data_IF_284631570078
#
_entry.id   IF_284631570078
#
_cell.length_a   1.000
_cell.length_b   1.000
_cell.length_c   1.000
_cell.angle_alpha   90.00
_cell.angle_beta   90.00
_cell.angle_gamma   90.00
#
_symmetry.space_group_name_H-M   'P 1'
#
loop_
_entity.id
_entity.type
_entity.pdbx_description
1 polymer ?
#
# COMPACT_ATOMS: atom_id res chain seq x y z
N UNK A 1 29.68 -6.62 -16.22
CA UNK A 1 28.00 -7.07 -16.58
C UNK A 1 27.56 -7.46 -15.22
N UNK A 2 27.92 -8.96 -14.88
CA UNK A 2 27.27 -9.22 -13.99
C UNK A 2 27.54 -9.47 -12.56
N UNK A 3 28.41 -8.30 -11.76
CA UNK A 3 28.47 -7.36 -10.51
C UNK A 3 27.39 -6.93 -9.86
N UNK A 4 27.16 -7.47 -8.25
CA UNK A 4 25.98 -6.65 -7.90
C UNK A 4 26.21 -5.22 -7.88
N UNK A 5 27.55 -4.18 -7.71
CA UNK A 5 27.57 -3.34 -8.23
C UNK A 5 27.14 -2.50 -9.21
N UNK A 6 27.29 -3.47 -10.12
CA UNK A 6 26.65 -2.46 -11.77
C UNK A 6 25.21 -3.29 -11.88
N UNK A 7 24.87 -4.31 -11.58
CA UNK A 7 23.67 -4.36 -11.78
C UNK A 7 22.44 -3.16 -10.54
N UNK A 8 23.08 -3.11 -9.28
CA UNK A 8 22.70 -1.77 -8.47
C UNK A 8 22.95 -0.69 -8.84
N UNK A 9 23.57 0.12 -9.99
CA UNK A 9 23.81 1.28 -10.67
C UNK A 9 23.00 1.02 -12.00
N UNK A 10 22.78 -0.26 -12.46
CA UNK A 10 21.75 0.01 -13.75
C UNK A 10 20.18 -0.15 -13.28
N UNK A 11 19.79 -0.86 -12.21
CA UNK A 11 18.92 -0.50 -11.65
C UNK A 11 17.94 0.92 -10.97
N UNK A 12 19.04 1.63 -10.44
CA UNK A 12 19.31 3.06 -10.10
C UNK A 12 18.69 3.71 -11.35
N UNK A 13 19.67 3.81 -12.51
CA UNK A 13 19.39 4.44 -13.32
C UNK A 13 18.34 4.41 -14.10
N UNK A 14 17.60 3.13 -14.00
CA UNK A 14 16.24 2.45 -14.41
C UNK A 14 14.97 3.53 -13.51
N UNK A 15 15.24 4.11 -12.36
CA UNK A 15 14.54 4.68 -11.67
C UNK A 15 14.62 6.31 -12.07
N UNK A 16 16.07 6.63 -12.24
CA UNK A 16 16.46 7.85 -12.78
C UNK A 16 16.08 8.48 -13.63
N UNK A 17 15.79 7.83 -15.17
CA UNK A 17 15.52 7.88 -15.81
C UNK A 17 13.88 7.71 -16.17
N UNK A 18 13.02 7.00 -15.35
CA UNK A 18 11.54 7.05 -15.27
C UNK A 18 11.17 5.93 -15.84
N UNK A 19 12.04 4.85 -16.57
CA UNK A 19 11.86 3.35 -16.88
C UNK A 19 10.47 3.17 -16.20
N UNK A 20 10.41 3.24 -15.22
CA UNK A 20 9.54 1.73 -14.15
C UNK A 20 8.02 3.34 -13.75
N UNK A 21 8.06 4.49 -14.30
CA UNK A 21 7.30 5.00 -13.94
C UNK A 21 5.93 4.77 -14.41
N UNK A 22 6.00 4.27 -15.56
CA UNK A 22 4.72 3.61 -16.91
C UNK A 22 3.93 1.96 -16.20
N UNK A 23 4.45 0.97 -15.48
CA UNK A 23 4.45 0.50 -14.94
C UNK A 23 3.70 0.13 -13.73
N UNK A 24 2.76 -0.86 -13.57
CA UNK A 24 1.98 -1.20 -12.48
C UNK A 24 2.84 -2.28 -11.73
N UNK A 25 2.33 -1.63 -9.91
CA UNK A 25 3.10 -2.44 -8.95
C UNK A 25 3.12 -4.34 -9.38
N UNK A 26 1.70 -4.37 -9.78
CA UNK A 26 1.51 -6.26 -10.15
C UNK A 26 2.82 -6.93 -11.34
N UNK A 27 3.07 -6.10 -12.03
CA UNK A 27 4.62 -6.36 -12.94
C UNK A 27 5.58 -6.38 -12.46
N UNK A 28 5.61 -6.07 -11.04
CA UNK A 28 7.49 -6.01 -10.63
C UNK A 28 8.41 -7.27 -10.69
N UNK A 29 7.66 -8.14 -10.57
CA UNK A 29 7.87 -9.87 -10.57
C UNK A 29 8.59 -9.69 -12.09
N UNK A 30 7.64 -10.06 -13.05
CA UNK A 30 8.02 -9.43 -14.44
C UNK A 30 9.03 -8.96 -14.63
N UNK A 31 9.32 -8.02 -14.03
CA UNK A 31 10.22 -6.72 -14.76
C UNK A 31 11.75 -7.37 -13.81
N UNK A 32 11.66 -7.70 -12.81
CA UNK A 32 13.15 -8.17 -12.02
C UNK A 32 13.66 -8.76 -12.98
N UNK A 33 12.51 -10.17 -13.63
CA UNK A 33 13.36 -11.38 -14.18
C UNK A 33 13.46 -11.10 -15.20
N UNK A 34 13.03 -9.77 -16.27
CA UNK A 34 13.91 -9.45 -17.23
C UNK A 34 14.50 -8.70 -17.28
N UNK A 35 14.81 -7.95 -16.43
CA UNK A 35 16.10 -7.48 -15.95
C UNK A 35 17.20 -8.30 -15.81
N UNK A 36 17.02 -9.29 -15.02
CA UNK A 36 17.95 -10.36 -14.55
C UNK A 36 18.70 -11.30 -15.82
N UNK A 37 17.63 -11.29 -16.76
CA UNK A 37 18.24 -12.14 -17.98
C UNK A 37 18.77 -11.25 -18.85
N UNK A 38 18.30 -10.17 -19.26
CA UNK A 38 19.09 -9.12 -20.24
C UNK A 38 20.67 -8.74 -19.29
N UNK A 39 20.54 -9.15 -18.19
CA UNK A 39 22.35 -8.64 -17.68
C UNK A 39 22.84 -9.86 -17.71
N UNK A 40 22.40 -11.11 -18.03
CA UNK A 40 22.92 -11.97 -18.60
C UNK A 40 23.40 -12.40 -19.81
N UNK A 41 22.29 -11.78 -20.59
CA UNK A 41 22.63 -11.52 -22.25
C UNK A 41 23.75 -10.75 -22.23
N UNK A 42 24.12 -9.96 -21.55
CA UNK A 42 25.08 -8.31 -21.87
C UNK A 42 26.75 -9.54 -20.78
N UNK A 43 26.21 -10.37 -20.03
CA UNK A 43 27.53 -10.96 -19.76
C UNK A 43 28.61 -11.16 -20.43
N UNK A 44 28.32 -11.81 -21.47
CA UNK A 44 29.29 -12.78 -22.64
C UNK A 44 29.78 -11.36 -24.04
N UNK A 45 29.62 -10.25 -24.13
CA UNK A 45 29.60 -9.47 -24.75
C UNK A 45 31.03 -9.11 -24.62
N UNK A 46 32.15 -8.92 -25.91
CA UNK A 46 33.16 -8.24 -25.62
C UNK A 46 33.38 -6.49 -25.18
N UNK A 47 32.48 -6.05 -25.06
CA UNK A 47 32.36 -4.52 -25.02
C UNK A 47 32.82 -3.86 -23.52
N UNK A 48 33.26 -3.08 -23.97
CA UNK A 48 33.51 -1.76 -22.49
C UNK A 48 32.31 -1.87 -21.62
N UNK A 49 32.19 -1.71 -20.21
CA UNK A 49 31.26 -1.50 -19.36
C UNK A 49 30.05 -0.50 -18.99
N UNK A 50 30.66 0.53 -20.33
CA UNK A 50 29.85 1.53 -20.20
C UNK A 50 28.92 1.72 -21.34
N UNK A 51 29.28 1.27 -22.32
CA UNK A 51 28.99 0.78 -23.49
C UNK A 51 27.87 0.00 -23.59
N UNK A 52 27.85 -1.31 -22.75
CA UNK A 52 27.30 -2.27 -22.35
C UNK A 52 25.83 -1.95 -21.45
N UNK A 53 26.54 -0.86 -20.48
CA UNK A 53 25.01 -0.07 -19.59
C UNK A 53 24.22 0.88 -20.60
N UNK A 54 24.67 1.30 -21.10
CA UNK A 54 24.10 2.39 -22.10
C UNK A 54 23.11 1.43 -23.31
N UNK A 55 23.77 0.35 -23.78
CA UNK A 55 22.59 -0.45 -24.59
C UNK A 55 21.74 -0.90 -23.82
N UNK A 56 22.20 -1.15 -22.62
CA UNK A 56 21.36 -2.28 -22.03
C UNK A 56 20.48 -1.90 -21.32
N UNK A 57 20.00 0.03 -21.14
CA UNK A 57 19.18 0.86 -20.73
C UNK A 57 17.90 1.36 -21.61
N UNK A 58 18.63 0.96 -23.04
CA UNK A 58 18.08 1.81 -24.59
C UNK A 58 17.04 0.32 -24.66
N UNK A 59 17.80 -0.98 -24.92
CA UNK A 59 17.25 -2.32 -24.80
C UNK A 59 16.28 -2.79 -23.89
N UNK A 60 16.59 -2.24 -22.55
CA UNK A 60 15.36 -2.89 -21.24
C UNK A 60 14.26 -1.45 -20.67
N UNK A 61 14.29 -0.28 -21.94
CA UNK A 61 12.98 0.32 -22.38
C UNK A 61 12.30 0.25 -23.04
N UNK A 62 12.98 -0.44 -24.17
CA UNK A 62 12.07 -1.22 -25.40
C UNK A 62 11.44 -2.43 -25.06
N UNK A 63 11.88 -3.59 -24.18
CA UNK A 63 11.27 -4.61 -23.81
C UNK A 63 9.98 -4.12 -22.83
N UNK A 64 10.30 -3.70 -22.42
CA UNK A 64 9.18 -2.76 -20.73
C UNK A 64 7.93 -2.16 -21.92
N UNK A 65 8.29 -1.32 -22.93
CA UNK A 65 6.95 -0.45 -23.14
C UNK A 65 6.32 -1.68 -24.29
N UNK A 66 4.80 -1.37 -23.85
CA UNK A 66 4.02 -2.23 -25.24
C UNK A 66 4.41 -1.74 -26.36
N UNK A 67 4.55 -2.51 -27.67
CA UNK A 67 4.18 -1.89 -29.13
C UNK A 67 3.19 -0.96 -29.18
N UNK A 68 2.87 0.23 -29.87
CA UNK A 68 1.87 0.86 -30.33
C UNK A 68 1.12 0.21 -30.62
N UNK A 69 1.03 -1.13 -31.21
CA UNK A 69 0.37 -1.52 -31.95
C UNK A 69 -0.79 -2.64 -31.38
N UNK A 70 0.14 -3.19 -29.87
CA UNK A 70 -0.62 -3.68 -28.68
C UNK A 70 -1.66 -2.58 -28.08
N UNK A 71 -0.93 -1.87 -27.42
CA UNK A 71 -1.87 -0.20 -26.88
C UNK A 71 -3.02 -0.04 -28.03
N UNK A 72 -2.65 -0.02 -29.26
CA UNK A 72 -4.14 -0.18 -30.19
C UNK A 72 -5.21 -1.11 -29.99
N UNK A 73 -4.50 -1.89 -30.55
CA UNK A 73 -5.28 -3.46 -30.24
C UNK A 73 -6.61 -3.25 -28.77
N UNK A 74 -5.46 -3.27 -27.69
CA UNK A 74 -6.49 -3.15 -26.47
C UNK A 74 -7.80 -1.94 -26.56
N UNK A 75 -7.08 -0.66 -27.17
CA UNK A 75 -8.21 0.11 -27.02
C UNK A 75 -9.49 -0.49 -28.29
N UNK A 76 -8.81 -1.00 -29.47
CA UNK A 76 -10.27 -1.38 -30.59
C UNK A 76 -10.86 -2.67 -29.61
N UNK A 77 -10.53 -3.24 -29.23
CA UNK A 77 -11.29 -3.98 -27.83
C UNK A 77 -12.15 -3.71 -27.27
N UNK A 78 -11.73 -2.49 -26.40
CA UNK A 78 -12.31 -1.83 -25.37
C UNK A 78 -13.51 -0.89 -26.11
N UNK A 79 -13.21 -0.50 -27.50
CA UNK A 79 -14.68 -0.19 -28.52
C UNK A 79 -15.30 -0.77 -28.92
N UNK A 80 -15.11 -2.33 -28.98
CA UNK A 80 -15.84 -3.29 -29.54
C UNK A 80 -16.69 -3.70 -28.56
N UNK A 81 -18.15 -3.30 -27.42
CA UNK A 81 -18.17 -4.02 -26.98
C UNK A 81 -19.04 -5.64 -27.60
N UNK A 82 -18.83 -6.00 -26.25
CA UNK A 82 -19.37 -7.85 -26.87
C UNK A 82 -20.99 -7.65 -27.20
N UNK A 83 -21.66 -7.95 -28.35
CA UNK A 83 -22.87 -8.02 -28.57
C UNK A 83 -23.93 -8.36 -27.41
N UNK A 84 -25.14 -7.43 -26.74
CA UNK A 84 -25.68 -7.95 -25.81
C UNK A 84 -26.25 -9.53 -26.21
N UNK A 85 -26.25 -10.74 -24.85
CA UNK A 85 -27.20 -11.75 -25.54
C UNK A 85 -28.78 -11.91 -25.91
N UNK A 86 -28.96 -12.10 -27.01
CA UNK A 86 -30.35 -11.89 -27.49
C UNK A 86 -31.09 -12.79 -26.37
N UNK A 87 -31.79 -11.46 -25.52
CA UNK A 87 -32.83 -12.11 -24.22
C UNK A 87 -34.36 -13.50 -25.39
N UNK A 88 -34.03 -14.35 -24.94
CA UNK A 88 -34.93 -15.30 -25.16
C UNK A 88 -35.79 -15.15 -24.82
N UNK A 89 -36.72 -14.77 -24.86
CA UNK A 89 -38.24 -14.59 -24.38
C UNK A 89 -39.06 -15.85 -24.71
N UNK A 90 -38.78 -16.94 -25.43
CA UNK A 90 -39.40 -18.12 -25.20
C UNK A 90 -39.23 -19.08 -24.17
N UNK A 91 -38.43 -18.06 -22.82
CA UNK A 91 -38.55 -18.83 -21.33
C UNK A 91 -39.48 -18.79 -20.70
N UNK A 92 -40.13 -19.44 -20.00
CA UNK A 92 -41.12 -19.90 -19.25
C UNK A 92 -41.07 -18.87 -18.30
N UNK A 93 -42.53 -18.14 -18.25
CA UNK A 93 -42.09 -16.70 -17.42
C UNK A 93 -41.74 -17.43 -15.84
N UNK A 94 -41.08 -16.30 -15.47
CA UNK A 94 -40.58 -16.40 -13.88
C UNK A 94 -41.30 -16.45 -13.34
N UNK A 95 -40.86 -18.49 -12.80
CA UNK A 95 -41.59 -18.23 -11.27
C UNK A 95 -42.11 -17.52 -10.20
N UNK A 96 -42.96 -17.18 -9.67
CA UNK A 96 -43.41 -15.85 -9.04
C UNK A 96 -42.37 -16.36 -7.42
N UNK A 97 -41.65 -15.78 -6.62
CA UNK A 97 -40.58 -15.90 -5.65
C UNK A 97 -41.28 -16.27 -4.89
N UNK A 98 -41.21 -17.81 -4.92
CA UNK A 98 -42.22 -19.01 -3.42
C UNK A 98 -40.85 -18.48 -2.66
N UNK A 99 -40.93 -17.97 -1.68
CA UNK A 99 -40.93 -18.19 -0.29
C UNK A 99 -39.74 -17.37 0.05
N UNK A 100 -40.42 -15.99 0.13
CA UNK A 100 -39.86 -14.73 0.43
C UNK A 100 -39.57 -15.36 2.03
N UNK A 101 -40.28 -15.39 2.78
CA UNK A 101 -40.34 -15.59 4.43
C UNK A 101 -39.11 -16.75 4.43
N UNK A 102 -38.80 -18.07 4.08
CA UNK A 102 -37.71 -18.57 4.08
C UNK A 102 -36.42 -18.08 3.48
N UNK A 103 -36.37 -17.11 2.44
CA UNK A 103 -35.29 -15.50 2.08
C UNK A 103 -34.88 -15.37 3.48
N UNK A 104 -36.05 -14.47 3.83
CA UNK A 104 -35.88 -13.50 5.22
C UNK A 104 -35.13 -13.98 6.18
N UNK A 105 -35.83 -15.39 6.46
CA UNK A 105 -35.44 -16.37 7.19
C UNK A 105 -34.04 -16.44 7.68
N UNK A 106 -33.63 -17.28 6.52
CA UNK A 106 -32.22 -17.27 5.93
C UNK A 106 -31.44 -16.30 5.98
N UNK A 107 -31.46 -15.00 5.44
CA UNK A 107 -30.59 -13.78 5.70
C UNK A 107 -30.88 -13.11 7.42
N UNK A 108 -31.50 -13.29 7.91
CA UNK A 108 -31.83 -13.28 9.05
C UNK A 108 -30.45 -13.53 10.28
N UNK A 109 -30.50 -15.34 9.68
CA UNK A 109 -29.57 -16.15 10.25
C UNK A 109 -28.26 -16.13 10.25
N UNK A 110 -28.24 -15.54 9.18
CA UNK A 110 -26.45 -15.78 8.36
C UNK A 110 -26.07 -13.84 9.13
N UNK A 111 -27.55 -13.19 9.33
CA UNK A 111 -26.94 -12.23 10.07
C UNK A 111 -26.04 -11.65 11.74
N UNK A 112 -27.20 -12.76 12.05
CA UNK A 112 -27.17 -13.57 13.48
C UNK A 112 -26.00 -13.31 13.69
N UNK A 113 -25.26 -14.91 12.64
CA UNK A 113 -23.90 -15.42 12.80
C UNK A 113 -22.97 -14.81 12.42
N UNK A 114 -23.38 -14.03 11.27
CA UNK A 114 -21.81 -12.71 11.53
C UNK A 114 -21.78 -11.61 12.40
N UNK A 115 -22.81 -11.30 12.98
CA UNK A 115 -22.98 -10.23 14.43
C UNK A 115 -22.12 -10.91 15.48
N UNK A 116 -22.40 -12.29 15.50
CA UNK A 116 -22.03 -13.17 16.52
C UNK A 116 -20.15 -13.22 16.59
N UNK A 117 -20.10 -13.71 14.84
CA UNK A 117 -18.56 -13.48 14.87
C UNK A 117 -17.94 -12.57 15.28
N UNK A 118 -18.44 -11.34 14.62
CA UNK A 118 -17.78 -9.95 14.95
C UNK A 118 -17.86 -9.21 16.82
N UNK A 119 -18.80 -10.06 17.11
CA UNK A 119 -18.23 -9.84 18.97
C UNK A 119 -17.81 -10.87 19.56
N UNK A 120 -17.44 -11.87 18.49
CA UNK A 120 -16.67 -13.17 19.40
C UNK A 120 -15.43 -13.25 19.32
N UNK A 121 -14.70 -12.77 18.09
CA UNK A 121 -13.69 -12.47 17.79
C UNK A 121 -12.79 -10.76 18.12
N UNK A 122 -13.41 -10.03 18.67
CA UNK A 122 -13.30 -8.99 19.48
C UNK A 122 -13.34 -9.75 20.89
N UNK A 123 -12.49 -10.18 21.50
CA UNK A 123 -12.55 -9.65 23.31
C UNK A 123 -12.39 -7.84 22.91
N UNK A 124 -12.67 -6.85 23.61
CA UNK A 124 -12.17 -5.43 23.73
C UNK A 124 -10.59 -5.67 23.56
N UNK A 125 -10.08 -4.99 22.60
CA UNK A 125 -8.29 -4.81 22.08
C UNK A 125 -8.44 -3.94 23.66
N UNK A 126 -7.92 -4.79 24.53
CA UNK A 126 -6.80 -4.13 25.18
C UNK A 126 -5.92 -3.31 24.22
N UNK A 127 -6.17 -1.91 23.78
CA UNK A 127 -5.19 -1.35 23.03
C UNK A 127 -4.01 -1.65 24.04
N UNK A 128 -2.67 -2.26 23.67
CA UNK A 128 -1.17 -1.65 24.26
C UNK A 128 -1.20 -0.48 23.92
N UNK A 129 -1.13 0.09 24.88
CA UNK A 129 -0.99 1.70 24.63
C UNK A 129 0.35 1.73 24.28
N UNK A 130 -0.19 2.33 22.88
CA UNK A 130 1.51 2.83 22.06
C UNK A 130 2.78 2.56 22.65
N UNK A 131 3.66 2.42 22.74
CA UNK A 131 4.83 2.85 23.82
C UNK A 131 5.19 4.51 23.85
N UNK A 132 5.13 4.67 22.46
CA UNK A 132 5.16 6.04 22.40
C UNK A 132 4.28 7.06 22.94
N UNK A 133 2.77 7.10 22.94
CA UNK A 133 2.09 7.62 23.95
C UNK A 133 2.48 7.27 25.66
N UNK A 134 2.26 5.98 25.81
CA UNK A 134 2.66 5.97 26.96
C UNK A 134 3.89 7.17 28.03
N UNK A 135 5.64 6.63 26.72
CA UNK A 135 6.47 7.63 26.86
C UNK A 135 5.93 9.26 27.08
N UNK A 136 5.09 9.53 26.16
CA UNK A 136 4.27 11.39 26.30
C UNK A 136 3.39 11.45 27.88
N UNK A 137 2.66 10.30 28.18
CA UNK A 137 1.85 10.72 29.40
C UNK A 137 2.97 10.84 30.62
N UNK A 138 4.13 10.11 30.78
CA UNK A 138 5.31 9.62 31.69
C UNK A 138 5.69 11.17 31.52
N UNK A 139 6.04 11.98 30.59
CA UNK A 139 6.80 12.83 29.97
C UNK A 139 5.91 14.09 30.58
N UNK A 140 4.57 14.33 30.54
CA UNK A 140 3.52 15.14 30.78
C UNK A 140 3.37 15.30 31.99
N UNK A 141 3.43 14.10 32.75
CA UNK A 141 2.96 13.63 34.34
C UNK A 141 4.28 14.78 34.76
N UNK A 142 5.68 14.68 34.49
CA UNK A 142 6.88 15.03 34.86
C UNK A 142 6.71 16.44 34.96
N UNK A 143 6.46 17.03 34.36
CA UNK A 143 6.14 18.44 33.70
C UNK A 143 5.18 19.27 34.20
N UNK A 144 3.99 18.21 34.75
CA UNK A 144 2.82 19.02 35.32
C UNK A 144 3.91 19.14 37.20
N UNK A 145 4.56 17.62 37.45
CA UNK A 145 4.95 17.84 39.19
C UNK A 145 5.88 19.02 39.46
N UNK A 146 6.93 19.21 38.18
CA UNK A 146 7.82 20.06 38.31
C UNK A 146 7.06 21.56 38.05
N UNK A 147 6.21 21.83 37.64
CA UNK A 147 5.49 23.12 37.52
C UNK A 147 4.96 23.38 38.99
N UNK A 148 4.06 22.36 39.60
CA UNK A 148 3.65 22.54 40.86
C UNK A 148 4.52 22.92 41.60
N UNK A 149 5.94 22.11 41.92
CA UNK A 149 6.82 22.36 42.40
C UNK A 149 7.61 24.24 42.32
N UNK A 150 7.09 24.26 41.20
CA UNK A 150 7.70 25.83 41.17
C UNK A 150 7.25 26.74 41.78
N UNK A 151 5.26 26.12 41.95
CA UNK A 151 4.91 26.92 41.83
C UNK A 151 4.73 27.34 43.22
N UNK A 152 5.22 26.08 44.15
CA UNK A 152 4.89 25.93 46.13
C UNK A 152 6.29 26.68 46.15
N UNK A 153 7.55 26.91 45.63
CA UNK A 153 8.60 27.44 46.06
C UNK A 153 7.90 28.82 46.02
N UNK A 154 7.72 29.31 44.41
CA UNK A 154 7.61 30.33 44.77
C UNK A 154 6.65 31.07 45.75
N UNK A 155 5.22 30.61 45.64
CA UNK A 155 4.50 31.35 47.26
C UNK A 155 5.10 31.13 47.66
N UNK A 156 5.85 30.28 48.48
CA UNK A 156 6.95 30.57 50.05
C UNK A 156 7.73 31.44 49.97
N UNK A 157 8.62 31.96 48.60
CA UNK A 157 9.44 32.90 48.60
C UNK A 157 8.48 34.42 48.45
N UNK A 158 7.37 34.26 47.77
CA UNK A 158 6.32 35.76 47.87
C UNK A 158 6.12 35.58 49.66
N UNK A 159 5.30 34.38 50.36
CA UNK A 159 5.34 34.66 52.05
C UNK A 159 6.59 34.38 52.90
N UNK A 160 8.14 34.67 52.30
CA UNK A 160 8.70 35.11 53.35
C UNK A 160 9.23 36.18 52.97
N UNK A 161 9.12 37.09 51.65
CA UNK A 161 9.08 38.24 51.53
C UNK A 161 8.22 39.24 51.74
N UNK A 162 7.02 38.74 52.03
CA UNK A 162 5.81 39.59 52.82
C UNK A 162 5.92 39.61 53.83
N UNK A 163 6.78 38.45 54.51
CA UNK A 163 6.62 38.47 56.29
C UNK A 163 8.10 39.17 56.78
N UNK A 164 9.17 39.26 56.03
CA UNK A 164 10.10 40.24 56.12
C UNK A 164 10.44 41.32 55.56
N UNK A 165 9.29 42.31 55.19
CA UNK A 165 9.08 43.33 55.34
C UNK A 165 8.45 44.29 55.79
N UNK A 166 8.12 43.56 57.83
CA UNK A 166 7.85 44.53 58.48
C UNK A 166 9.32 44.77 59.37
#
# INVERSE_FOLDING_TARGET
MNSQQNKAYLWKQCIEQGIFNTLNSSVLPTVQKRFEELVKEYENSQDAVELKNEQFLREFRSRLMPSFEDTQKEYDKLLQPPKPPMVDFTREPDKPMQDLTSLLEKTNERRKEEIQQVFSDKPFLTQEKDPILERMERTLQKHSEMLLSILETQMKLIDYLQRNKK
#
